data_IF_616870266273
#
_entry.id   IF_616870266273
#
_cell.length_a   1.000
_cell.length_b   1.000
_cell.length_c   1.000
_cell.angle_alpha   90.00
_cell.angle_beta   90.00
_cell.angle_gamma   90.00
#
_symmetry.space_group_name_H-M   'P 1'
#
loop_
_entity.id
_entity.type
_entity.pdbx_description
1 polymer ?
#
# COMPACT_ATOMS: atom_id res chain seq x y z
N UNK A 1 7.15 35.16 -13.03
CA UNK A 1 6.17 33.75 -11.73
C UNK A 1 4.63 34.31 -11.69
N UNK A 2 4.38 35.36 -12.79
CA UNK A 2 3.06 34.96 -12.56
C UNK A 2 1.93 34.05 -13.32
N UNK A 3 2.58 32.87 -14.33
CA UNK A 3 2.73 31.83 -14.95
C UNK A 3 2.61 30.75 -13.97
N UNK A 4 3.74 30.86 -13.81
CA UNK A 4 3.64 30.01 -12.41
C UNK A 4 2.43 29.86 -11.25
N UNK A 5 2.20 30.72 -10.69
CA UNK A 5 1.27 30.89 -10.06
C UNK A 5 -0.17 30.85 -10.69
N UNK A 6 -0.44 30.80 -11.61
CA UNK A 6 -1.60 30.50 -12.32
C UNK A 6 -1.65 28.81 -12.14
N UNK A 7 -0.70 28.64 -12.72
CA UNK A 7 -0.13 27.03 -12.87
C UNK A 7 -0.56 26.60 -11.66
N UNK A 8 0.11 26.76 -10.45
CA UNK A 8 -0.32 26.20 -9.21
C UNK A 8 -1.68 26.50 -8.59
N UNK A 9 -2.02 27.85 -8.93
CA UNK A 9 -3.71 27.95 -8.29
C UNK A 9 -5.10 27.16 -9.22
N UNK A 10 -4.42 26.89 -10.30
CA UNK A 10 -5.50 25.83 -11.25
C UNK A 10 -5.53 24.28 -10.51
N UNK A 11 -4.20 23.94 -10.80
CA UNK A 11 -3.91 22.59 -10.56
C UNK A 11 -4.32 22.55 -8.89
N UNK A 12 -4.13 23.45 -8.12
CA UNK A 12 -5.11 23.17 -6.79
C UNK A 12 -6.17 23.10 -6.65
N UNK A 13 -7.12 24.16 -7.47
CA UNK A 13 -8.58 23.85 -7.98
C UNK A 13 -8.63 22.76 -8.61
N UNK A 14 -8.24 22.01 -9.26
CA UNK A 14 -8.14 20.75 -9.88
C UNK A 14 -8.38 19.47 -8.91
N UNK A 15 -7.46 19.85 -7.42
CA UNK A 15 -8.11 18.45 -6.77
C UNK A 15 -6.34 18.22 -6.28
N UNK A 16 -4.94 18.73 -7.03
CA UNK A 16 -3.53 17.87 -6.49
C UNK A 16 -3.60 18.46 -5.49
N UNK A 17 -2.90 17.65 -4.23
CA UNK A 17 -2.89 17.92 -2.87
C UNK A 17 -1.84 19.11 -2.86
N UNK A 18 -2.12 20.40 -1.93
CA UNK A 18 -0.66 21.20 -1.99
C UNK A 18 0.36 20.82 -1.34
N UNK A 19 0.71 19.94 -0.66
CA UNK A 19 2.09 19.34 -0.30
C UNK A 19 2.59 18.66 -1.28
N UNK A 20 2.20 18.15 -2.63
CA UNK A 20 2.93 18.00 -3.58
C UNK A 20 2.95 19.18 -5.04
N UNK A 21 2.62 20.33 -4.61
CA UNK A 21 2.56 21.83 -5.63
C UNK A 21 3.71 22.27 -4.94
N UNK A 22 4.47 22.06 -6.05
CA UNK A 22 5.89 22.90 -6.03
C UNK A 22 6.08 24.09 -5.67
N UNK A 23 7.33 25.15 -5.62
CA UNK A 23 7.33 26.19 -4.93
C UNK A 23 7.71 27.04 -6.22
N UNK A 24 7.25 28.37 -6.08
CA UNK A 24 7.91 29.14 -7.67
C UNK A 24 9.56 29.19 -7.54
N UNK A 25 10.31 28.78 -6.73
CA UNK A 25 12.18 29.54 -6.58
C UNK A 25 12.11 27.81 -7.12
N UNK A 26 11.66 26.83 -6.99
CA UNK A 26 12.08 25.40 -7.15
C UNK A 26 11.91 25.11 -9.04
N UNK A 27 11.23 25.46 -9.75
CA UNK A 27 11.19 26.13 -11.06
C UNK A 27 11.66 27.42 -11.55
N UNK A 28 11.58 28.40 -11.06
CA UNK A 28 11.72 29.23 -11.55
C UNK A 28 13.59 29.54 -11.41
N UNK A 29 14.17 29.24 -10.32
CA UNK A 29 15.60 29.43 -9.81
C UNK A 29 15.88 27.45 -9.78
N UNK A 30 15.08 26.81 -10.42
CA UNK A 30 15.67 25.65 -10.79
C UNK A 30 16.42 25.12 -9.43
N UNK A 31 15.65 25.39 -8.14
CA UNK A 31 16.19 25.07 -6.96
C UNK A 31 16.01 23.24 -6.15
N UNK A 32 15.05 23.00 -6.84
CA UNK A 32 14.01 21.82 -6.89
C UNK A 32 13.36 21.02 -8.01
N UNK A 33 13.99 21.16 -9.44
CA UNK A 33 13.53 20.75 -10.33
C UNK A 33 12.39 19.15 -9.79
N UNK A 34 12.97 17.96 -9.04
CA UNK A 34 12.52 16.79 -8.54
C UNK A 34 11.51 17.34 -7.92
N UNK A 35 10.68 18.16 -7.44
CA UNK A 35 9.63 18.59 -6.59
C UNK A 35 8.63 19.14 -7.51
N UNK A 36 9.24 19.37 -8.90
CA UNK A 36 8.44 19.55 -10.31
C UNK A 36 7.67 19.02 -11.09
N UNK A 37 8.58 17.76 -11.11
CA UNK A 37 8.50 16.31 -11.25
C UNK A 37 7.52 15.69 -10.69
N UNK A 38 7.60 15.78 -9.51
CA UNK A 38 6.38 14.62 -8.61
C UNK A 38 5.33 15.66 -8.50
N UNK A 39 4.77 16.97 -8.71
CA UNK A 39 4.09 17.36 -9.32
C UNK A 39 3.25 17.33 -10.28
N UNK A 40 3.74 16.90 -11.10
CA UNK A 40 3.64 16.31 -12.72
C UNK A 40 2.91 15.38 -12.79
N UNK A 41 3.63 14.24 -12.37
CA UNK A 41 2.73 12.52 -11.80
C UNK A 41 1.41 13.11 -10.83
N UNK A 42 1.44 13.59 -9.89
CA UNK A 42 0.28 14.49 -9.20
C UNK A 42 -0.69 14.62 -9.79
N UNK A 43 -0.61 15.70 -10.92
CA UNK A 43 -1.75 15.57 -11.93
C UNK A 43 -2.07 15.16 -12.87
N UNK A 44 -1.20 14.02 -13.16
CA UNK A 44 -1.51 12.78 -14.17
C UNK A 44 -2.39 11.42 -13.06
N UNK A 45 -2.09 11.24 -11.86
CA UNK A 45 -3.05 10.30 -10.95
C UNK A 45 -4.06 10.75 -10.91
N UNK A 46 -4.43 12.46 -10.89
CA UNK A 46 -5.34 13.22 -10.51
C UNK A 46 -6.63 13.18 -12.09
N UNK A 47 -5.78 13.30 -12.82
CA UNK A 47 -6.54 13.90 -13.88
C UNK A 47 -7.32 12.36 -14.47
N UNK A 48 -6.83 11.28 -13.68
CA UNK A 48 -7.57 9.57 -13.92
C UNK A 48 -8.65 9.57 -13.19
N UNK A 49 -9.10 10.78 -12.34
CA UNK A 49 -10.65 10.25 -11.26
C UNK A 49 -11.20 11.59 -12.21
N UNK A 50 -10.97 12.32 -12.97
CA UNK A 50 -11.85 12.91 -13.60
C UNK A 50 -12.58 12.77 -14.87
N UNK A 51 -13.93 12.18 -14.97
CA UNK A 51 -13.62 11.51 -16.44
C UNK A 51 -14.17 12.38 -17.65
N UNK A 52 -13.97 13.84 -17.47
CA UNK A 52 -13.80 14.98 -18.24
C UNK A 52 -12.91 14.70 -18.88
N UNK A 53 -11.42 14.53 -18.32
CA UNK A 53 -10.49 14.56 -19.36
C UNK A 53 -10.70 13.19 -20.20
N UNK A 54 -10.26 13.55 -21.51
CA UNK A 54 -10.06 13.04 -22.45
C UNK A 54 -8.24 12.35 -22.86
N UNK A 55 -7.88 13.37 -22.14
CA UNK A 55 -6.66 13.45 -22.62
C UNK A 55 -5.64 12.41 -22.58
N UNK A 56 -4.03 11.84 -22.54
CA UNK A 56 -3.11 11.10 -22.01
C UNK A 56 -3.00 11.09 -20.77
N UNK A 57 -2.81 9.33 -20.25
CA UNK A 57 -2.38 9.34 -18.84
C UNK A 57 -1.05 9.22 -19.08
N UNK A 58 -0.92 9.01 -17.29
CA UNK A 58 0.53 9.29 -16.80
C UNK A 58 0.49 8.69 -15.95
N UNK A 59 1.01 7.62 -15.80
CA UNK A 59 1.71 6.77 -14.34
C UNK A 59 0.31 5.88 -13.92
N UNK A 60 0.40 5.09 -13.18
CA UNK A 60 -0.77 3.60 -12.91
C UNK A 60 -1.68 4.18 -11.96
N UNK A 61 -3.22 3.87 -12.28
CA UNK A 61 -3.81 4.14 -11.79
C UNK A 61 -3.95 4.16 -10.17
N UNK A 62 -4.67 5.14 -9.70
CA UNK A 62 -4.71 5.30 -8.32
C UNK A 62 -5.43 3.75 -7.54
N UNK A 63 -4.93 3.41 -6.79
CA UNK A 63 -5.87 1.93 -6.26
C UNK A 63 -7.44 2.20 -5.67
N UNK A 64 -8.03 1.90 -5.86
CA UNK A 64 -9.23 1.78 -5.34
C UNK A 64 -9.64 1.05 -4.17
N UNK A 65 -10.07 1.54 -3.25
CA UNK A 65 -11.04 0.77 -1.54
C UNK A 65 -11.29 -0.52 -2.13
N UNK A 66 -10.99 -1.63 -2.14
CA UNK A 66 -11.47 -3.11 -2.22
C UNK A 66 -11.88 -3.78 -0.98
N UNK A 67 -13.15 -3.27 -0.24
CA UNK A 67 -13.99 -4.18 0.95
C UNK A 67 -14.36 -5.32 0.81
N UNK A 68 -13.69 -6.31 1.39
CA UNK A 68 -14.08 -7.58 0.93
C UNK A 68 -15.09 -7.70 1.91
N UNK A 69 -16.25 -8.34 2.32
CA UNK A 69 -16.98 -9.15 3.47
C UNK A 69 -16.76 -10.27 3.35
N UNK A 70 -16.75 -10.39 4.69
CA UNK A 70 -16.52 -12.45 4.69
C UNK A 70 -17.97 -13.00 5.53
N UNK A 71 -18.38 -13.92 5.50
CA UNK A 71 -19.44 -14.86 5.97
C UNK A 71 -19.10 -14.82 7.70
N UNK A 72 -19.68 -14.85 8.52
CA UNK A 72 -19.42 -14.80 10.06
C UNK A 72 -18.73 -16.01 10.23
N UNK A 73 -19.40 -17.39 8.97
CA UNK A 73 -18.94 -18.64 9.25
C UNK A 73 -17.77 -18.79 8.71
N UNK A 74 -16.76 -18.04 7.78
CA UNK A 74 -15.66 -17.82 7.56
C UNK A 74 -14.79 -16.99 8.20
N UNK A 75 -15.59 -16.10 9.05
CA UNK A 75 -14.44 -15.55 10.01
C UNK A 75 -14.43 -16.45 11.44
N UNK A 76 -15.56 -16.99 11.33
CA UNK A 76 -15.21 -18.04 12.67
C UNK A 76 -14.67 -19.66 12.51
N UNK A 77 -14.48 -19.99 11.11
CA UNK A 77 -13.45 -20.56 10.43
C UNK A 77 -11.89 -20.28 11.02
N UNK A 78 -11.75 -18.90 10.72
CA UNK A 78 -10.52 -18.72 10.34
C UNK A 78 -9.60 -18.61 12.19
N UNK A 79 -10.87 -18.63 13.40
CA UNK A 79 -10.46 -18.78 14.93
C UNK A 79 -10.25 -20.31 14.75
N UNK A 80 -10.48 -20.99 14.14
CA UNK A 80 -9.85 -22.49 14.54
C UNK A 80 -9.20 -23.00 13.75
N UNK A 81 -8.16 -22.17 13.22
CA UNK A 81 -6.94 -22.50 12.20
C UNK A 81 -6.11 -22.17 12.94
N UNK A 82 -4.92 -22.95 14.09
CA UNK A 82 -3.95 -22.70 14.39
C UNK A 82 -2.70 -22.38 13.22
N UNK A 83 -2.38 -21.63 13.67
CA UNK A 83 -0.71 -21.01 13.47
C UNK A 83 0.14 -21.68 13.54
N UNK A 84 0.87 -22.24 11.68
CA UNK A 84 2.03 -23.40 12.20
C UNK A 84 3.09 -22.78 12.95
N UNK A 85 3.17 -21.57 13.09
CA UNK A 85 4.19 -21.34 14.51
C UNK A 85 3.92 -22.01 15.86
N UNK A 86 2.53 -22.34 15.86
CA UNK A 86 1.67 -22.47 17.51
C UNK A 86 2.61 -24.01 18.00
N UNK A 87 3.26 -24.90 16.67
CA UNK A 87 3.61 -25.64 17.31
C UNK A 87 2.85 -27.08 16.67
N UNK A 88 3.95 -27.97 16.05
CA UNK A 88 3.88 -29.70 15.60
C UNK A 88 2.61 -30.13 16.53
N UNK A 89 1.29 -30.18 15.71
CA UNK A 89 0.46 -30.83 16.76
C UNK A 89 0.05 -32.52 16.48
N UNK A 90 0.72 -33.03 15.86
CA UNK A 90 1.00 -34.82 15.55
C UNK A 90 1.63 -35.64 16.28
N UNK A 91 1.59 -35.03 17.50
CA UNK A 91 1.49 -36.31 18.43
C UNK A 91 3.13 -36.09 19.11
N UNK A 92 3.14 -35.60 20.28
CA UNK A 92 3.87 -35.86 21.18
C UNK A 92 3.23 -36.55 22.25
N UNK A 93 3.22 -37.95 21.93
CA UNK A 93 2.33 -38.91 23.02
C UNK A 93 3.69 -39.49 23.45
N UNK A 94 3.85 -39.10 24.53
CA UNK A 94 5.01 -39.74 25.63
C UNK A 94 4.95 -41.34 25.88
N UNK A 95 4.31 -42.29 24.79
CA UNK A 95 4.00 -43.68 24.31
C UNK A 95 5.32 -43.97 23.95
N UNK A 96 6.35 -44.45 25.07
CA UNK A 96 7.85 -45.42 24.54
C UNK A 96 8.76 -44.94 25.14
N UNK A 97 8.77 -43.30 25.86
CA UNK A 97 10.30 -42.62 26.43
C UNK A 97 9.79 -43.92 27.84
N UNK A 98 10.39 -44.71 27.67
CA UNK A 98 10.94 -45.80 29.07
C UNK A 98 11.85 -44.98 29.67
N UNK A 99 11.49 -45.00 30.99
CA UNK A 99 12.26 -44.23 31.78
C UNK A 99 13.86 -44.42 31.83
N UNK A 100 14.69 -43.47 32.35
CA UNK A 100 16.41 -43.35 32.14
C UNK A 100 16.74 -44.39 32.97
N UNK A 101 17.19 -45.32 32.32
CA UNK A 101 17.56 -47.14 32.49
C UNK A 101 17.29 -47.94 32.33
N UNK A 102 16.71 -48.35 31.40
CA UNK A 102 16.22 -49.59 31.11
C UNK A 102 17.39 -50.09 29.69
N UNK A 103 17.77 -51.01 30.23
CA UNK A 103 18.63 -52.14 29.77
C UNK A 103 18.27 -52.30 28.24
N UNK A 104 19.10 -52.49 26.81
CA UNK A 104 18.94 -52.98 25.83
C UNK A 104 19.49 -54.11 26.01
N UNK A 105 18.68 -55.46 26.09
CA UNK A 105 18.90 -57.07 25.94
C UNK A 105 18.96 -57.23 24.14
N UNK A 106 20.70 -57.76 23.91
CA UNK A 106 20.93 -58.07 23.11
C UNK A 106 20.36 -59.41 21.75
#
# INVERSE_FOLDING_TARGET
MENIQRFQAAIKKYGVPEEEIFQTADLFERRNIPQVTLCLYSLGRITQKHPEFTGPQLGPKMADKNERTFTEEQLRAHNAELNLQMGFNKGASQSGHGGFGNTRHM
#
